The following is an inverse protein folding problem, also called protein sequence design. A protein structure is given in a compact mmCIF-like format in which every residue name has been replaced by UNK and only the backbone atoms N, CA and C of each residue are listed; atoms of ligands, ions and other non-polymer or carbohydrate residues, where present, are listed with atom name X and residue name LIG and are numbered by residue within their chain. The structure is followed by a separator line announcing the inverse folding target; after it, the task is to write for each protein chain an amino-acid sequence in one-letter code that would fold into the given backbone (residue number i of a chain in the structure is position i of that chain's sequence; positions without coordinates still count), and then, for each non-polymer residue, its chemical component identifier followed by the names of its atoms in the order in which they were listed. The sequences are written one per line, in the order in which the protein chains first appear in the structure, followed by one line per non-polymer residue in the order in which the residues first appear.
data_IF_407024253523
#
_entry.id   IF_407024253523
#
_cell.length_a   1.000
_cell.length_b   1.000
_cell.length_c   1.000
_cell.angle_alpha   90.00
_cell.angle_beta   90.00
_cell.angle_gamma   90.00
#
_symmetry.space_group_name_H-M   'P 1'
#
loop_
_entity.id
_entity.type
_entity.pdbx_description
1 polymer ?
#
# COMPACT_ATOMS: atom_id res chain seq x y z
N UNK A 1 10.65 18.96 -15.80
CA UNK A 1 9.31 19.20 -15.00
C UNK A 1 8.35 18.40 -14.52
N UNK A 2 8.51 18.00 -13.30
CA UNK A 2 7.30 17.00 -12.86
C UNK A 2 6.11 17.34 -12.89
N UNK A 3 4.96 16.65 -12.94
CA UNK A 3 3.33 17.42 -13.26
C UNK A 3 3.17 17.72 -11.87
N UNK A 4 2.35 18.80 -12.42
CA UNK A 4 1.80 19.45 -10.73
C UNK A 4 -0.09 19.01 -10.27
N UNK A 5 0.01 18.44 -11.28
CA UNK A 5 -1.24 17.72 -11.34
C UNK A 5 -1.78 16.25 -11.55
N UNK A 6 -2.57 15.64 -10.23
CA UNK A 6 -2.63 14.20 -10.15
C UNK A 6 -4.23 13.88 -10.52
N UNK A 7 -4.29 13.33 -11.40
CA UNK A 7 -5.71 12.91 -11.96
C UNK A 7 -6.10 11.53 -11.57
N UNK A 8 -7.10 10.72 -11.74
CA UNK A 8 -7.48 9.51 -11.01
C UNK A 8 -7.17 8.46 -12.95
N UNK A 9 -6.81 7.72 -12.56
CA UNK A 9 -6.44 6.89 -13.67
C UNK A 9 -7.65 6.55 -15.00
N UNK A 10 -8.82 6.30 -14.23
CA UNK A 10 -10.33 6.46 -15.26
C UNK A 10 -9.91 7.66 -16.29
N UNK A 11 -9.87 8.79 -15.26
CA UNK A 11 -9.39 10.04 -16.25
C UNK A 11 -8.36 10.76 -16.79
N UNK A 12 -7.24 9.63 -16.64
CA UNK A 12 -6.30 9.43 -17.34
C UNK A 12 -6.41 9.11 -18.95
N UNK A 13 -7.01 7.75 -18.85
CA UNK A 13 -7.29 6.97 -19.93
C UNK A 13 -8.39 7.48 -20.67
N UNK A 14 -9.23 8.66 -20.14
CA UNK A 14 -10.32 9.37 -20.84
C UNK A 14 -11.36 8.44 -21.44
N UNK A 15 -11.82 8.17 -19.82
CA UNK A 15 -13.39 7.64 -19.73
C UNK A 15 -14.35 8.03 -20.62
N UNK A 16 -15.54 7.49 -21.42
CA UNK A 16 -16.44 7.68 -22.25
C UNK A 16 -17.16 7.48 -21.82
N UNK A 17 -18.48 8.68 -21.32
CA UNK A 17 -19.85 7.81 -20.70
C UNK A 17 -20.68 7.24 -21.14
N UNK A 18 -21.25 6.56 -20.91
CA UNK A 18 -22.61 5.47 -21.18
C UNK A 18 -21.48 4.36 -22.09
N UNK A 19 -20.29 3.92 -22.18
CA UNK A 19 -19.33 3.40 -22.72
C UNK A 19 -18.19 2.79 -21.97
N UNK A 20 -17.48 1.17 -22.27
CA UNK A 20 -16.66 0.98 -21.42
C UNK A 20 -15.06 1.14 -22.41
N UNK A 21 -15.04 1.98 -23.09
CA UNK A 21 -14.37 2.08 -24.07
C UNK A 21 -13.56 3.68 -23.52
N UNK A 22 -12.00 3.47 -23.16
CA UNK A 22 -10.83 4.68 -23.09
C UNK A 22 -11.03 5.40 -24.22
N UNK A 23 -10.27 6.69 -24.05
CA UNK A 23 -9.79 7.26 -25.47
C UNK A 23 -8.74 6.57 -25.08
N UNK A 24 -7.67 6.32 -24.76
CA UNK A 24 -6.33 6.05 -24.74
C UNK A 24 -6.53 4.55 -24.51
N UNK A 25 -5.73 3.74 -25.81
CA UNK A 25 -5.85 2.47 -25.52
C UNK A 25 -4.72 1.72 -26.61
N UNK A 26 -4.52 0.58 -27.04
CA UNK A 26 -3.50 0.42 -27.87
C UNK A 26 -3.33 1.05 -29.19
N UNK A 27 -4.14 1.21 -30.04
CA UNK A 27 -3.71 2.39 -30.93
C UNK A 27 -3.96 3.74 -30.96
N UNK A 28 -4.38 4.55 -29.48
CA UNK A 28 -3.77 5.80 -28.73
C UNK A 28 -3.27 5.80 -27.76
N UNK A 29 -1.84 5.11 -27.61
CA UNK A 29 -1.65 5.55 -26.43
C UNK A 29 -1.01 6.91 -25.28
N UNK A 30 -1.01 6.77 -24.15
CA UNK A 30 -0.77 8.00 -23.64
C UNK A 30 0.70 8.35 -24.07
N UNK A 31 0.56 9.91 -24.08
CA UNK A 31 1.57 10.97 -24.81
C UNK A 31 2.41 10.79 -23.23
N UNK A 32 3.13 10.13 -23.15
CA UNK A 32 4.19 10.78 -21.39
C UNK A 32 5.47 9.44 -21.16
N UNK A 33 6.33 9.48 -20.78
CA UNK A 33 7.69 8.38 -20.59
C UNK A 33 7.61 8.18 -19.63
N UNK A 34 6.68 8.41 -18.23
CA UNK A 34 6.62 7.63 -17.18
C UNK A 34 5.98 8.18 -16.62
N UNK A 35 4.98 7.23 -16.16
CA UNK A 35 3.88 6.97 -15.42
C UNK A 35 3.96 6.30 -14.16
N UNK A 36 3.61 7.12 -12.85
CA UNK A 36 3.38 6.60 -11.12
C UNK A 36 2.07 6.82 -11.01
N UNK A 37 1.76 5.72 -10.31
CA UNK A 37 0.02 4.93 -10.31
C UNK A 37 -0.01 4.88 -8.60
N UNK A 38 -0.32 5.61 -8.26
CA UNK A 38 -0.49 5.99 -6.19
C UNK A 38 -1.81 4.76 -5.98
N UNK A 39 -1.97 4.04 -4.43
CA UNK A 39 -3.11 3.58 -4.60
C UNK A 39 -3.25 2.44 -5.50
N UNK A 40 -2.38 2.00 -6.27
CA UNK A 40 -2.59 0.44 -6.86
C UNK A 40 -2.91 -0.58 -6.59
N UNK A 41 -2.99 -0.54 -4.97
CA UNK A 41 -4.23 -1.89 -4.70
C UNK A 41 -5.50 -1.73 -4.94
N UNK A 42 -6.18 -0.56 -4.97
CA UNK A 42 -7.39 -0.10 -5.68
C UNK A 42 -7.43 -0.47 -7.35
N UNK A 43 -6.42 -1.05 -7.38
CA UNK A 43 -6.97 -1.16 -9.21
C UNK A 43 -7.43 -2.51 -9.44
N UNK A 44 -8.18 -2.80 -10.20
CA UNK A 44 -8.62 -4.06 -10.60
C UNK A 44 -8.04 -5.00 -11.91
N UNK A 45 -8.60 -6.02 -11.86
CA UNK A 45 -7.41 -6.65 -13.07
C UNK A 45 -8.16 -5.84 -15.06
N UNK A 46 -9.39 -5.53 -14.89
CA UNK A 46 -10.21 -4.57 -15.89
C UNK A 46 -9.24 -3.49 -16.26
N UNK A 47 -9.19 -2.57 -15.11
CA UNK A 47 -8.41 -1.45 -15.05
C UNK A 47 -6.82 -1.22 -15.71
N UNK A 48 -6.33 -2.48 -14.94
CA UNK A 48 -4.62 -2.60 -15.19
C UNK A 48 -4.15 -2.95 -16.53
N UNK A 49 -5.51 -4.29 -17.18
CA UNK A 49 -5.53 -4.54 -18.34
C UNK A 49 -5.26 -3.28 -19.42
N UNK A 50 -6.19 -2.47 -19.43
CA UNK A 50 -6.89 -1.21 -20.20
C UNK A 50 -5.45 -0.24 -19.75
N UNK A 51 -4.99 0.20 -18.98
CA UNK A 51 -3.86 0.96 -18.60
C UNK A 51 -2.53 0.65 -19.28
N UNK A 52 -2.25 -0.60 -19.35
CA UNK A 52 -1.13 -1.76 -19.64
C UNK A 52 -1.09 -1.41 -21.54
N UNK A 53 -2.44 -1.52 -21.82
CA UNK A 53 -2.48 -1.14 -23.23
C UNK A 53 -2.52 -0.03 -23.79
N UNK A 54 -2.87 1.16 -22.94
CA UNK A 54 -2.68 2.56 -23.21
C UNK A 54 -1.29 3.09 -23.27
N UNK A 55 -0.32 2.21 -22.33
CA UNK A 55 1.26 2.23 -22.28
C UNK A 55 1.67 2.60 -23.38
N UNK A 56 2.53 3.28 -23.53
CA UNK A 56 3.79 3.30 -24.48
C UNK A 56 4.98 2.26 -24.29
N UNK A 57 5.32 1.57 -25.16
CA UNK A 57 6.53 0.55 -24.96
C UNK A 57 7.77 1.28 -24.28
N UNK A 58 8.02 2.31 -24.44
CA UNK A 58 9.04 3.03 -23.83
C UNK A 58 8.98 3.84 -22.56
N UNK A 59 7.34 3.70 -21.89
CA UNK A 59 6.95 4.58 -21.05
C UNK A 59 7.80 3.32 -19.49
N UNK A 60 7.92 3.71 -18.47
CA UNK A 60 8.26 3.42 -16.97
C UNK A 60 7.04 3.39 -16.44
N UNK A 61 6.60 2.55 -15.95
CA UNK A 61 5.53 2.29 -14.83
C UNK A 61 5.73 2.25 -13.47
N UNK A 62 5.53 2.63 -12.47
CA UNK A 62 5.85 2.66 -11.03
C UNK A 62 4.38 2.84 -10.79
N UNK A 63 4.35 1.79 -9.60
CA UNK A 63 2.86 1.44 -8.95
C UNK A 63 3.23 1.39 -7.63
N UNK A 64 2.59 2.48 -6.54
CA UNK A 64 2.68 2.34 -5.51
C UNK A 64 1.50 1.95 -4.67
N UNK A 65 1.63 1.01 -3.20
CA UNK A 65 0.32 0.63 -2.77
C UNK A 65 0.64 -0.14 -1.58
N UNK A 66 -0.23 -0.78 -1.23
CA UNK A 66 -0.17 -1.54 0.20
C UNK A 66 -0.56 -2.90 -0.28
N UNK A 67 0.27 -3.83 0.15
CA UNK A 67 -0.17 -5.30 -0.43
C UNK A 67 -0.97 -6.00 0.08
N UNK A 68 -1.41 -5.61 1.83
CA UNK A 68 -1.99 -5.62 2.98
C UNK A 68 -3.53 -5.17 2.72
N UNK A 69 -3.61 -4.31 2.03
CA UNK A 69 -4.76 -3.39 1.95
C UNK A 69 -5.46 -4.03 1.62
N UNK A 70 -7.50 -3.84 1.91
CA UNK A 70 -8.53 -4.69 1.14
C UNK A 70 -8.26 -4.23 0.05
N UNK A 71 -8.41 -5.29 -1.01
CA UNK A 71 -8.37 -5.24 -2.78
C UNK A 71 -9.62 -4.50 -3.09
N UNK A 72 -9.66 -4.06 -4.01
CA UNK A 72 -10.75 -3.52 -4.73
C UNK A 72 -11.85 -4.56 -4.89
N UNK A 73 -13.09 -3.87 -4.57
CA UNK A 73 -14.61 -4.94 -4.63
C UNK A 73 -14.65 -5.05 -5.54
N UNK A 74 -13.86 -5.13 -6.89
CA UNK A 74 -14.08 -6.20 -8.08
C UNK A 74 -13.26 -7.36 -8.28
N UNK A 75 -13.20 -8.08 -9.22
CA UNK A 75 -12.40 -9.00 -8.87
C UNK A 75 -10.96 -9.45 -9.71
N UNK A 76 -9.60 -9.30 -8.73
CA UNK A 76 -8.24 -9.76 -8.90
C UNK A 76 -7.81 -8.48 -8.32
N UNK A 77 -6.93 -9.08 -7.24
CA UNK A 77 -6.27 -8.32 -6.72
C UNK A 77 -4.71 -8.19 -7.37
N UNK A 78 -4.88 -7.07 -8.95
CA UNK A 78 -3.42 -7.28 -9.35
C UNK A 78 -2.22 -6.94 -8.80
N UNK A 79 -1.98 -6.13 -7.69
CA UNK A 79 -0.95 -5.76 -6.93
C UNK A 79 -0.35 -6.68 -5.78
N UNK A 80 -1.37 -7.14 -5.19
CA UNK A 80 -1.68 -8.50 -4.05
C UNK A 80 -0.38 -9.94 -4.65
N UNK A 81 -1.08 -9.55 -6.35
CA UNK A 81 -0.32 -11.07 -7.01
C UNK A 81 1.16 -10.89 -7.23
N UNK A 82 1.19 -9.30 -7.80
CA UNK A 82 2.56 -8.93 -8.21
C UNK A 82 3.18 -9.16 -7.04
N UNK A 83 3.21 -8.50 -5.86
CA UNK A 83 4.08 -8.46 -4.96
C UNK A 83 3.57 -9.62 -3.46
N UNK A 84 3.23 -11.10 -3.87
CA UNK A 84 3.12 -11.88 -3.43
C UNK A 84 4.48 -12.62 -2.42
N UNK A 85 5.28 -12.66 -2.90
CA UNK A 85 6.49 -12.84 -2.72
C UNK A 85 7.72 -11.60 -2.24
N UNK A 86 7.19 -10.64 -2.09
CA UNK A 86 7.84 -9.47 -1.57
C UNK A 86 8.45 -9.10 -0.67
N UNK A 87 7.81 -10.06 0.34
CA UNK A 87 8.26 -10.19 2.14
C UNK A 87 9.52 -10.66 1.79
N UNK A 88 10.14 -11.79 0.78
CA UNK A 88 11.22 -12.65 0.52
C UNK A 88 12.28 -11.85 0.22
N UNK A 89 11.72 -10.79 -0.82
CA UNK A 89 12.97 -9.96 -1.37
C UNK A 89 14.03 -10.65 -2.20
N UNK A 90 13.31 -12.02 -3.10
CA UNK A 90 14.43 -12.72 -3.86
C UNK A 90 15.17 -11.95 -5.20
N UNK A 91 16.05 -11.30 -4.35
CA UNK A 91 16.86 -10.77 -5.52
C UNK A 91 17.95 -11.45 -5.66
N UNK A 92 18.40 -11.70 -7.22
CA UNK A 92 19.09 -12.33 -7.87
C UNK A 92 20.31 -11.33 -7.45
N UNK A 93 21.84 -11.83 -7.27
CA UNK A 93 23.36 -11.44 -7.28
C UNK A 93 23.35 -10.02 -7.70
N UNK A 94 23.30 -9.42 -8.85
CA UNK A 94 23.01 -8.54 -9.68
C UNK A 94 22.79 -7.52 -8.91
N UNK A 95 21.20 -7.68 -8.93
CA UNK A 95 19.99 -7.06 -8.05
C UNK A 95 20.84 -6.50 -6.79
N UNK A 96 21.00 -7.25 -6.25
CA UNK A 96 21.57 -7.48 -4.84
C UNK A 96 23.58 -6.39 -4.85
N UNK A 97 23.91 -6.72 -5.44
CA UNK A 97 25.10 -5.94 -5.85
C UNK A 97 24.98 -4.44 -6.22
N UNK A 98 23.77 -4.51 -7.06
CA UNK A 98 23.19 -2.77 -7.55
C UNK A 98 22.72 -2.19 -6.32
N UNK A 99 21.96 -2.90 -5.66
CA UNK A 99 21.56 -2.24 -4.22
C UNK A 99 22.52 -1.65 -3.55
N UNK A 100 23.36 -2.79 -3.20
CA UNK A 100 24.32 -2.24 -1.90
C UNK A 100 24.92 -1.18 -2.50
N UNK A 101 25.60 -0.98 -3.89
CA UNK A 101 26.54 -0.21 -4.48
C UNK A 101 25.78 1.18 -4.53
N UNK A 102 24.43 1.37 -5.02
CA UNK A 102 23.52 2.43 -4.62
C UNK A 102 23.12 3.10 -3.49
N UNK A 103 22.90 2.32 -2.67
CA UNK A 103 22.84 2.12 -1.18
C UNK A 103 23.80 2.54 -0.18
N UNK A 104 24.58 2.27 -0.23
CA UNK A 104 25.54 2.16 0.42
C UNK A 104 25.72 1.03 1.82
N UNK A 105 24.39 0.46 1.71
CA UNK A 105 24.17 -0.19 2.74
C UNK A 105 24.14 -2.14 2.25
N UNK A 106 24.95 -2.50 3.72
CA UNK A 106 24.69 -4.54 3.19
C UNK A 106 24.14 -5.10 3.79
N UNK A 107 23.46 -6.16 2.61
CA UNK A 107 22.07 -7.16 2.20
C UNK A 107 22.10 -8.11 3.01
N UNK A 108 23.63 -8.38 3.77
CA UNK A 108 23.84 -9.36 4.64
C UNK A 108 23.32 -10.03 5.55
N UNK A 109 22.83 -8.78 6.30
CA UNK A 109 21.81 -9.26 7.29
C UNK A 109 20.42 -8.82 7.37
N UNK A 110 19.74 -8.43 5.50
CA UNK A 110 18.73 -8.18 5.94
C UNK A 110 17.73 -8.93 5.89
N UNK A 111 17.67 -10.35 6.05
CA UNK A 111 16.77 -11.31 5.93
C UNK A 111 16.24 -11.58 4.49
N UNK A 112 16.83 -10.63 3.74
CA UNK A 112 16.34 -10.97 2.21
C UNK A 112 17.31 -11.87 1.51
N UNK A 113 16.53 -13.06 0.50
CA UNK A 113 16.54 -14.10 0.35
C UNK A 113 16.76 -13.91 -1.24
N UNK A 114 18.36 -15.26 -1.96
CA UNK A 114 18.83 -14.96 -2.73
C UNK A 114 18.05 -15.67 -3.67
N UNK A 115 17.95 -15.14 -4.90
CA UNK A 115 17.82 -15.69 -6.03
C UNK A 115 18.67 -16.42 -7.20
N UNK A 116 19.53 -17.14 -6.43
CA UNK A 116 20.80 -17.39 -7.28
C UNK A 116 19.93 -18.34 -8.79
N UNK A 117 18.74 -19.04 -8.80
CA UNK A 117 18.74 -19.85 -9.79
C UNK A 117 17.46 -19.01 -11.03
N UNK A 118 17.47 -17.64 -10.41
CA UNK A 118 16.64 -16.81 -11.75
C UNK A 118 15.45 -16.95 -11.49
N UNK A 119 15.11 -17.72 -11.26
CA UNK A 119 12.83 -18.49 -10.53
C UNK A 119 12.29 -17.23 -10.38
N UNK A 120 12.60 -15.89 -10.08
CA UNK A 120 11.90 -14.73 -9.17
C UNK A 120 12.12 -13.42 -10.09
N UNK A 121 11.58 -13.93 -11.34
CA UNK A 121 11.96 -12.20 -12.33
C UNK A 121 11.48 -10.78 -12.00
N UNK A 122 9.89 -11.18 -11.41
CA UNK A 122 9.05 -9.73 -11.14
C UNK A 122 9.99 -9.20 -9.33
N UNK A 123 11.05 -10.23 -8.78
CA UNK A 123 11.19 -10.07 -7.62
C UNK A 123 12.38 -9.00 -7.60
N UNK A 124 13.04 -8.85 -8.93
CA UNK A 124 13.85 -8.24 -9.42
C UNK A 124 13.43 -6.62 -9.96
N UNK A 125 12.24 -6.26 -9.55
CA UNK A 125 10.81 -5.10 -10.53
C UNK A 125 10.00 -4.44 -9.49
N UNK A 126 10.91 -5.51 -8.00
CA UNK A 126 9.69 -4.59 -6.65
C UNK A 126 10.16 -4.54 -5.59
N UNK A 127 9.81 -3.81 -4.84
CA UNK A 127 10.86 -3.04 -3.44
C UNK A 127 9.37 -3.10 -2.97
N UNK A 128 9.51 -3.57 -1.28
CA UNK A 128 8.43 -3.55 -0.43
C UNK A 128 9.68 -2.94 0.75
N UNK A 129 9.01 -1.48 1.53
CA UNK A 129 9.58 -0.71 2.38
C UNK A 129 8.45 -1.43 3.90
N UNK A 130 9.73 -2.16 4.65
CA UNK A 130 9.60 -2.47 6.32
C UNK A 130 9.47 -1.86 7.03
N UNK A 131 10.04 -0.44 6.88
CA UNK A 131 9.76 0.09 8.25
C UNK A 131 8.22 1.80 7.80
N UNK A 132 7.55 1.53 8.76
CA UNK A 132 6.69 2.56 8.94
C UNK A 132 7.40 3.34 9.64
N UNK A 133 7.45 4.84 9.48
CA UNK A 133 7.54 5.88 9.95
C UNK A 133 6.58 6.77 10.64
N UNK A 134 5.40 6.29 10.55
CA UNK A 134 4.01 6.94 10.83
C UNK A 134 4.15 6.45 12.28
N UNK A 135 4.25 5.29 12.28
CA UNK A 135 3.82 4.84 13.88
C UNK A 135 5.38 3.93 13.98
N UNK A 136 6.05 4.85 15.92
CA UNK A 136 6.88 4.27 16.52
C UNK A 136 6.97 2.92 16.93
N UNK A 137 7.88 2.27 16.92
CA UNK A 137 8.26 1.26 17.47
C UNK A 137 7.80 0.79 18.97
N UNK A 138 7.07 1.53 19.53
CA UNK A 138 6.26 1.19 20.50
C UNK A 138 4.88 1.75 20.23
N UNK A 139 3.99 1.84 19.19
CA UNK A 139 2.50 2.44 19.09
C UNK A 139 2.15 0.70 19.05
N UNK A 140 0.88 0.87 19.55
CA UNK A 140 -0.06 0.17 20.20
C UNK A 140 -1.15 0.01 18.15
N UNK A 141 -1.44 0.93 17.75
CA UNK A 141 -1.44 0.70 16.11
C UNK A 141 -0.83 -0.29 15.21
N UNK A 142 0.79 -0.01 15.34
CA UNK A 142 1.60 -0.44 14.86
C UNK A 142 1.51 -1.78 15.10
N UNK A 143 1.29 -2.64 16.58
CA UNK A 143 1.53 -3.76 16.48
C UNK A 143 0.32 -4.41 16.10
N UNK A 144 -0.71 -4.03 16.55
CA UNK A 144 -2.25 -4.37 16.12
C UNK A 144 -2.14 -4.72 14.43
N UNK A 145 -0.98 -3.62 13.64
CA UNK A 145 -1.25 -3.89 12.14
C UNK A 145 -0.90 -5.05 12.15
N UNK A 146 0.52 -5.23 12.63
CA UNK A 146 1.26 -6.18 12.40
C UNK A 146 0.68 -7.71 12.21
N UNK A 147 -0.22 -7.85 13.54
CA UNK A 147 -1.00 -9.31 14.05
C UNK A 147 -1.72 -9.20 13.43
N UNK A 148 -3.01 -8.06 12.81
CA UNK A 148 -3.93 -8.58 11.70
C UNK A 148 -3.24 -8.96 10.46
N UNK A 149 -2.13 -8.74 9.86
CA UNK A 149 -1.38 -8.88 8.48
C UNK A 149 -1.08 -10.14 8.38
N UNK A 150 -0.55 -10.71 9.79
CA UNK A 150 -0.29 -12.13 10.54
C UNK A 150 -1.07 -13.21 10.71
N UNK A 151 -2.40 -12.53 10.92
CA UNK A 151 -3.57 -13.56 10.70
C UNK A 151 -3.50 -13.84 12.38
N UNK A 152 -2.87 -13.43 13.19
CA UNK A 152 -3.01 -13.72 14.51
C UNK A 152 -3.93 -13.18 15.33
N UNK A 153 -5.36 -13.18 15.20
CA UNK A 153 -6.60 -12.69 15.70
C UNK A 153 -6.36 -12.83 17.52
N UNK A 154 -6.02 -13.80 18.03
CA UNK A 154 -5.93 -13.56 19.56
C UNK A 154 -4.91 -12.77 19.89
N UNK A 155 -3.89 -12.33 19.58
CA UNK A 155 -2.70 -11.45 19.99
C UNK A 155 -3.06 -10.00 19.94
N UNK A 156 -4.06 -9.57 18.56
CA UNK A 156 -4.90 -8.57 18.22
C UNK A 156 -6.05 -8.43 19.05
N UNK A 157 -6.49 -9.27 19.96
CA UNK A 157 -7.60 -9.08 20.89
C UNK A 157 -6.90 -8.99 22.14
N UNK A 158 -6.08 -9.64 22.55
CA UNK A 158 -5.56 -9.44 23.94
C UNK A 158 -4.81 -8.03 23.99
N UNK A 159 -4.36 -7.36 22.88
CA UNK A 159 -3.55 -5.90 22.78
C UNK A 159 -4.96 -5.44 22.70
N UNK A 160 -5.49 -5.42 22.31
CA UNK A 160 -6.80 -4.57 22.37
C UNK A 160 -7.35 -4.49 23.95
N UNK A 161 -7.61 -5.79 24.53
CA UNK A 161 -8.05 -5.94 25.92
C UNK A 161 -6.99 -5.62 26.80
N UNK A 162 -5.82 -5.36 26.33
CA UNK A 162 -4.81 -4.71 27.74
C UNK A 162 -5.20 -3.52 28.08
N UNK A 163 -5.55 -2.26 26.78
CA UNK A 163 -5.32 -0.51 26.73
C UNK A 163 -4.11 -0.24 27.49
N UNK A 164 -3.21 -1.02 26.75
CA UNK A 164 -1.80 -0.32 27.31
C UNK A 164 -0.94 0.65 26.62
N UNK A 165 -1.58 1.15 25.41
CA UNK A 165 -1.11 2.20 24.35
C UNK A 165 -1.90 3.27 24.50
N UNK A 166 -1.66 3.97 24.39
CA UNK A 166 -2.10 5.53 24.14
C UNK A 166 -2.61 5.75 22.99
N UNK A 167 -1.96 5.20 21.74
CA UNK A 167 -2.65 5.16 20.90
C UNK A 167 -3.60 4.23 20.26
N UNK A 168 -4.14 3.56 21.31
CA UNK A 168 -5.31 2.45 20.95
C UNK A 168 -6.12 2.66 21.84
N UNK A 169 -7.71 3.14 21.42
CA UNK A 169 -8.54 2.77 22.11
C UNK A 169 -9.50 1.83 21.78
N UNK A 170 -10.16 0.58 22.88
CA UNK A 170 -10.72 -0.08 22.31
C UNK A 170 -12.21 0.14 23.29
N UNK A 171 -13.33 -0.50 22.55
CA UNK A 171 -14.56 0.67 23.12
C UNK A 171 -15.34 -1.06 23.09
N UNK A 172 -15.68 -1.39 23.90
CA UNK A 172 -16.70 -2.95 23.96
C UNK A 172 -18.08 -2.38 23.93
N UNK A 173 -18.93 -2.92 23.07
CA UNK A 173 -20.11 -2.51 23.06
C UNK A 173 -21.51 -3.67 23.36
N UNK A 174 -22.36 -3.03 23.65
CA UNK A 174 -23.35 -4.14 24.36
C UNK A 174 -24.38 -4.34 23.51
N UNK A 175 -24.44 -3.80 22.12
CA UNK A 175 -25.01 -3.67 21.23
C UNK A 175 -24.94 -2.81 19.70
N UNK A 176 -25.73 -3.26 18.67
CA UNK A 176 -25.39 -2.09 17.73
C UNK A 176 -25.92 -0.22 17.99
N UNK A 177 -26.47 -0.40 18.86
CA UNK A 177 -27.25 0.79 19.23
C UNK A 177 -26.87 1.48 20.45
N UNK A 178 -25.61 1.27 21.00
CA UNK A 178 -25.33 1.36 22.19
C UNK A 178 -24.65 3.02 22.36
N UNK A 179 -25.22 3.86 22.99
CA UNK A 179 -25.59 5.21 23.49
C UNK A 179 -23.57 5.62 23.58
N UNK A 180 -22.64 4.41 24.18
CA UNK A 180 -21.05 5.07 24.19
C UNK A 180 -20.80 5.03 23.49
N UNK A 181 -21.33 4.79 21.80
CA UNK A 181 -20.80 4.61 20.39
C UNK A 181 -21.22 5.88 20.12
N UNK A 182 -22.52 6.24 20.17
CA UNK A 182 -23.02 7.37 19.82
C UNK A 182 -22.23 8.49 20.59
N UNK A 183 -22.00 8.54 21.74
CA UNK A 183 -21.36 9.73 22.65
C UNK A 183 -19.72 9.77 22.01
N UNK A 184 -19.07 8.70 21.55
CA UNK A 184 -17.70 8.96 20.94
C UNK A 184 -17.96 9.65 19.73
N UNK A 185 -18.73 9.35 18.79
CA UNK A 185 -18.71 9.94 17.48
C UNK A 185 -19.25 11.25 17.22
N UNK A 186 -19.64 11.88 18.51
CA UNK A 186 -20.46 12.78 18.60
C UNK A 186 -18.88 13.91 19.70
N UNK A 187 -18.93 13.19 20.34
CA UNK A 187 -18.52 14.40 21.43
C UNK A 187 -16.59 13.72 21.52
N UNK A 188 -16.56 12.81 20.14
CA UNK A 188 -14.77 12.31 20.22
C UNK A 188 -14.02 12.13 21.39
N UNK A 189 -12.77 11.26 21.91
CA UNK A 189 -12.53 10.96 22.98
C UNK A 189 -11.82 12.49 23.37
N UNK A 190 -11.97 13.05 24.47
CA UNK A 190 -12.37 13.63 25.21
C UNK A 190 -11.06 14.74 25.56
N UNK A 191 -9.49 14.21 24.88
CA UNK A 191 -8.27 14.53 25.12
C UNK A 191 -7.70 14.96 23.44
N UNK A 192 -8.20 16.17 23.48
CA UNK A 192 -7.61 17.24 22.50
C UNK A 192 -6.29 17.72 22.82
N UNK A 193 -5.19 17.27 22.78
CA UNK A 193 -4.33 18.06 22.94
C UNK A 193 -4.24 19.56 22.92
N UNK A 194 -4.94 19.90 24.16
CA UNK A 194 -4.47 21.83 24.26
C UNK A 194 -3.63 22.16 23.48
N UNK A 195 -3.69 22.99 22.34
CA UNK A 195 -2.33 23.70 21.55
C UNK A 195 -2.53 25.08 22.81
N UNK A 196 -1.14 24.48 23.60
CA UNK A 196 -0.59 25.92 24.49
C UNK A 196 -0.82 26.54 23.56
N UNK A 197 -1.81 28.09 23.24
CA UNK A 197 -0.89 29.22 22.96
C UNK A 197 -0.45 30.13 24.01
N UNK A 198 0.23 30.23 24.19
CA UNK A 198 0.85 31.13 25.32
C UNK A 198 2.14 31.94 24.62
N UNK A 199 1.73 33.13 23.74
CA UNK A 199 2.31 34.57 23.88
C UNK A 199 3.60 34.38 23.67
#
# INVERSE_FOLDING_TARGET
MIPSEVTTVHRLLGNRPGTRHFRHHAGNRLPLDVLVVDEASMIDLEMMANLLDALPIHARLVLLGDKDQLASVEAGAVLGDLCRDAEAGWYNPQTRAWLEAVSGEHLGNSGLQEDSAHQHPLAQQVVMLRHSRRFGEGSGIGQLARWVNQQQADEARRLLAARSHADLYGLSLKGEQDRALERLLLEGHGEGRKATATT
#
